data_IF_437044364895
#
_entry.id   IF_437044364895
#
_cell.length_a   1.000
_cell.length_b   1.000
_cell.length_c   1.000
_cell.angle_alpha   90.00
_cell.angle_beta   90.00
_cell.angle_gamma   90.00
#
_symmetry.space_group_name_H-M   'P 1'
#
loop_
_entity.id
_entity.type
_entity.pdbx_description
1 polymer ?
#
# COMPACT_ATOMS: atom_id res chain seq x y z
N UNK A 1 -13.77 -2.10 -3.44
CA UNK A 1 -13.43 -3.55 -4.13
C UNK A 1 -11.84 -3.61 -4.75
N UNK A 2 -11.20 -4.77 -3.92
CA UNK A 2 -10.64 -5.28 -4.19
C UNK A 2 -9.72 -5.43 -5.97
N UNK A 3 -8.34 -5.22 -6.64
CA UNK A 3 -7.85 -5.28 -7.73
C UNK A 3 -6.68 -5.88 -7.08
N UNK A 4 -6.46 -7.00 -7.68
CA UNK A 4 -4.98 -7.82 -7.78
C UNK A 4 -4.35 -7.46 -9.53
N UNK A 5 -3.43 -6.72 -9.63
CA UNK A 5 -2.90 -7.21 -10.67
C UNK A 5 -1.30 -7.55 -11.02
N UNK A 6 -1.23 -8.82 -12.15
CA UNK A 6 -0.56 -9.50 -11.98
C UNK A 6 0.73 -8.98 -13.18
N UNK A 7 1.79 -8.59 -12.73
CA UNK A 7 2.96 -8.24 -13.48
C UNK A 7 4.17 -8.98 -13.90
N UNK A 8 4.43 -8.85 -15.00
CA UNK A 8 5.83 -10.27 -15.28
C UNK A 8 6.80 -8.80 -16.09
N UNK A 9 7.89 -9.19 -15.36
CA UNK A 9 9.58 -8.71 -16.30
C UNK A 9 9.72 -9.03 -17.52
N UNK A 10 9.91 -8.75 -18.67
CA UNK A 10 9.75 -9.19 -19.58
C UNK A 10 11.57 -9.45 -19.93
N UNK A 11 12.89 -9.24 -18.98
CA UNK A 11 14.00 -9.57 -19.11
C UNK A 11 14.37 -10.59 -18.12
N UNK A 12 13.82 -10.74 -17.19
CA UNK A 12 13.85 -11.98 -16.04
C UNK A 12 12.97 -12.51 -16.04
N UNK A 13 11.61 -12.65 -16.65
CA UNK A 13 10.65 -13.36 -16.83
C UNK A 13 10.18 -13.92 -14.90
N UNK A 14 10.07 -12.83 -14.19
CA UNK A 14 9.33 -12.18 -13.20
C UNK A 14 7.91 -11.96 -12.87
N UNK A 15 7.46 -13.04 -12.08
CA UNK A 15 5.48 -12.78 -11.62
C UNK A 15 5.74 -12.18 -10.75
N UNK A 16 5.06 -11.29 -10.52
CA UNK A 16 4.36 -10.69 -9.25
C UNK A 16 3.07 -10.18 -9.15
N UNK A 17 2.32 -10.76 -8.14
CA UNK A 17 1.35 -9.88 -7.96
C UNK A 17 1.42 -8.77 -7.05
N UNK A 18 -0.26 -7.64 -7.22
CA UNK A 18 -0.33 -6.62 -6.52
C UNK A 18 -1.55 -6.86 -6.52
N UNK A 19 -1.91 -6.54 -4.92
CA UNK A 19 -3.37 -6.16 -4.37
C UNK A 19 -3.39 -5.30 -3.95
N UNK A 20 -4.56 -4.41 -4.65
CA UNK A 20 -4.30 -2.86 -4.76
C UNK A 20 -6.12 -2.83 -4.31
N UNK A 21 -6.97 -1.61 -3.61
CA UNK A 21 -7.95 -1.49 -2.97
C UNK A 21 -8.37 -1.73 -1.80
N UNK A 22 -9.62 -2.26 -2.00
CA UNK A 22 -10.53 -2.38 -0.32
C UNK A 22 -11.12 -3.38 -0.65
N UNK A 23 -10.70 -4.78 -0.23
CA UNK A 23 -11.32 -5.88 -0.42
C UNK A 23 -12.53 -5.74 0.60
N UNK A 24 -13.42 -7.03 0.82
CA UNK A 24 -15.00 -7.04 1.00
C UNK A 24 -14.34 -7.28 3.01
N UNK A 25 -13.28 -7.75 3.27
CA UNK A 25 -12.52 -7.96 4.58
C UNK A 25 -12.26 -6.75 5.68
N UNK A 26 -12.24 -5.33 4.87
CA UNK A 26 -11.56 -4.22 5.40
C UNK A 26 -12.92 -3.34 5.70
N UNK A 27 -14.18 -4.11 6.19
CA UNK A 27 -15.09 -3.31 6.17
C UNK A 27 -15.51 -2.11 7.69
N UNK A 28 -14.37 -1.91 8.19
CA UNK A 28 -14.03 -1.34 9.51
C UNK A 28 -12.36 -0.95 10.00
N UNK A 29 -11.99 -0.41 10.48
CA UNK A 29 -11.02 0.26 11.21
C UNK A 29 -10.72 -1.37 12.21
N UNK A 30 -11.89 -1.88 12.78
CA UNK A 30 -11.58 -2.63 14.14
C UNK A 30 -11.46 -4.00 13.32
N UNK A 31 -12.03 -4.23 11.96
CA UNK A 31 -11.56 -5.50 11.13
C UNK A 31 -9.92 -5.24 10.59
N UNK A 32 -9.68 -4.15 10.46
CA UNK A 32 -8.26 -3.87 9.69
C UNK A 32 -6.95 -3.82 10.72
N UNK A 33 -6.89 -3.14 12.12
CA UNK A 33 -6.33 -3.23 13.06
C UNK A 33 -5.18 -4.38 12.91
N UNK A 34 -6.14 -5.82 13.30
CA UNK A 34 -5.51 -6.87 13.64
C UNK A 34 -4.82 -7.71 12.20
N UNK A 35 -4.73 -6.97 11.37
CA UNK A 35 -3.67 -6.90 10.38
C UNK A 35 -2.72 -6.43 10.18
N UNK A 36 -3.02 -5.39 11.14
CA UNK A 36 -1.94 -4.07 11.08
C UNK A 36 -0.55 -4.65 11.79
N UNK A 37 0.66 -4.00 11.40
CA UNK A 37 1.50 -3.89 12.77
C UNK A 37 1.82 -3.87 13.67
N UNK A 38 1.96 -4.15 14.68
CA UNK A 38 1.60 -3.91 16.15
C UNK A 38 2.33 -2.43 16.49
N UNK A 39 3.07 -1.71 15.43
CA UNK A 39 3.71 -0.55 16.02
C UNK A 39 2.35 0.73 15.59
N UNK A 40 2.20 0.30 14.15
CA UNK A 40 1.15 1.17 13.82
C UNK A 40 -0.41 0.77 14.43
N UNK A 41 -0.39 -0.34 14.93
CA UNK A 41 -1.90 -0.58 15.70
C UNK A 41 -1.91 0.05 17.13
N UNK A 42 -0.56 -0.03 17.35
CA UNK A 42 -0.59 1.04 19.03
C UNK A 42 -0.67 2.49 18.93
N UNK A 43 0.19 3.18 17.81
CA UNK A 43 -0.45 4.08 17.77
C UNK A 43 -1.42 4.56 17.12
N UNK A 44 -2.85 3.84 16.00
CA UNK A 44 -3.92 3.91 15.85
C UNK A 44 -5.16 3.77 17.05
N UNK A 45 -4.31 3.23 18.06
CA UNK A 45 -4.94 2.69 19.28
C UNK A 45 -4.63 4.03 20.09
N UNK A 46 -3.96 4.62 20.26
CA UNK A 46 -3.26 5.92 20.65
C UNK A 46 -3.92 7.02 20.17
N UNK A 47 -4.01 7.22 18.91
CA UNK A 47 -4.71 8.24 17.61
C UNK A 47 -6.65 7.91 17.96
N UNK A 48 -6.78 6.80 18.56
CA UNK A 48 -8.29 6.62 18.66
C UNK A 48 -9.16 7.17 20.22
N UNK A 49 -8.05 7.30 21.10
CA UNK A 49 -8.49 7.80 22.50
C UNK A 49 -9.14 8.97 23.21
N UNK A 50 -8.62 9.82 21.70
CA UNK A 50 -9.12 11.25 22.93
C UNK A 50 -9.87 11.65 22.14
N UNK A 51 -10.21 11.69 21.05
CA UNK A 51 -10.85 12.14 20.12
C UNK A 51 -11.83 11.28 18.95
N UNK A 52 -12.90 11.55 18.61
CA UNK A 52 -13.98 11.47 17.63
C UNK A 52 -12.98 11.65 16.41
N UNK A 53 -12.86 10.17 15.79
CA UNK A 53 -12.92 10.02 14.46
C UNK A 53 -13.16 10.44 13.36
N UNK A 54 -13.40 11.09 12.63
CA UNK A 54 -14.53 11.96 11.48
C UNK A 54 -14.48 10.91 10.19
N UNK A 55 -13.47 10.98 9.80
CA UNK A 55 -13.23 10.45 8.66
C UNK A 55 -11.96 9.06 8.88
N UNK A 56 -12.42 7.93 7.89
CA UNK A 56 -12.07 6.91 7.77
C UNK A 56 -11.35 6.33 6.58
N UNK A 57 -10.34 6.25 6.33
CA UNK A 57 -9.53 5.38 4.96
C UNK A 57 -8.53 4.39 5.03
N UNK A 58 -8.69 3.29 4.41
CA UNK A 58 -8.29 2.01 4.82
C UNK A 58 -8.20 1.62 3.28
N UNK A 59 -7.12 1.01 2.69
CA UNK A 59 -6.81 0.57 1.38
C UNK A 59 -5.83 0.25 0.82
N UNK A 60 -5.17 -0.99 0.17
CA UNK A 60 -3.85 -1.55 -0.19
C UNK A 60 -3.72 -0.63 -1.65
N UNK A 61 -2.65 0.39 -1.35
CA UNK A 61 -2.18 1.38 -2.63
C UNK A 61 -0.93 0.61 -2.99
N UNK A 62 -0.59 1.17 -4.30
CA UNK A 62 1.00 1.29 -4.39
C UNK A 62 2.09 2.26 -4.33
N UNK A 63 3.26 1.66 -3.65
CA UNK A 63 3.99 2.58 -3.23
C UNK A 63 5.37 1.76 -3.78
N UNK A 64 6.25 3.54 -4.32
CA UNK A 64 7.84 2.85 -4.85
C UNK A 64 8.32 3.85 -3.75
N UNK A 65 9.51 3.71 -4.16
CA UNK A 65 10.81 4.83 -3.92
C UNK A 65 11.21 4.82 -5.17
N UNK A 66 11.75 6.46 -5.03
CA UNK A 66 12.05 7.24 -5.79
C UNK A 66 13.51 6.81 -6.65
N UNK A 67 14.22 6.60 -6.16
CA UNK A 67 15.63 6.18 -6.08
C UNK A 67 15.77 4.56 -6.68
N UNK A 68 15.00 3.67 -6.75
CA UNK A 68 15.26 2.26 -6.80
C UNK A 68 13.78 2.11 -7.53
N UNK A 69 12.48 2.73 -8.06
CA UNK A 69 11.37 2.42 -8.72
C UNK A 69 10.96 1.40 -8.33
N UNK A 70 11.24 0.58 -7.77
CA UNK A 70 10.43 -0.75 -7.11
C UNK A 70 9.01 0.02 -6.86
N UNK A 71 8.47 -1.26 -7.12
CA UNK A 71 6.48 -0.99 -6.71
C UNK A 71 6.33 -1.93 -5.63
N UNK A 72 5.82 -1.51 -4.61
CA UNK A 72 4.85 -1.91 -3.55
C UNK A 72 3.67 -2.05 -3.10
N UNK A 73 3.05 -3.04 -3.05
CA UNK A 73 1.40 -3.15 -2.58
C UNK A 73 1.76 -3.14 -0.53
N UNK A 74 1.09 -1.68 -0.33
CA UNK A 74 1.14 -1.39 1.30
C UNK A 74 -0.51 -1.17 1.53
N UNK A 75 -0.33 -1.51 2.68
CA UNK A 75 -1.82 -1.46 3.23
C UNK A 75 -2.00 0.25 3.88
N UNK A 76 -2.59 1.44 2.79
CA UNK A 76 -2.84 2.53 3.75
C UNK A 76 -3.68 2.73 4.71
N UNK A 77 -3.62 3.36 6.03
CA UNK A 77 -4.74 3.65 7.18
C UNK A 77 -4.32 5.04 7.35
N UNK A 78 -5.31 6.14 6.77
CA UNK A 78 -5.62 7.30 7.07
C UNK A 78 -6.47 7.48 7.92
N UNK A 79 -6.64 8.37 8.68
CA UNK A 79 -7.42 8.81 9.84
C UNK A 79 -7.70 10.45 10.18
N UNK A 80 -8.56 10.84 10.24
CA UNK A 80 -8.63 12.35 9.88
C UNK A 80 -9.49 12.24 11.77
N UNK A 81 -9.08 13.53 12.51
CA UNK A 81 -10.19 13.80 13.65
C UNK A 81 -10.99 15.00 13.81
N UNK A 82 -11.65 14.92 14.52
CA UNK A 82 -12.12 16.15 14.21
C UNK A 82 -11.96 17.76 15.14
N UNK A 83 -10.49 17.55 15.50
CA UNK A 83 -9.56 18.73 15.72
C UNK A 83 -8.94 18.68 14.63
N UNK A 84 -8.89 18.29 13.45
CA UNK A 84 -8.20 18.54 12.09
C UNK A 84 -6.89 17.27 12.21
N UNK A 85 -6.00 16.77 13.50
CA UNK A 85 -5.18 16.20 13.35
C UNK A 85 -5.56 14.64 12.71
N UNK A 86 -4.26 14.58 11.75
CA UNK A 86 -4.44 13.38 10.44
C UNK A 86 -3.35 12.62 11.07
N UNK A 87 -3.65 10.95 11.06
CA UNK A 87 -2.73 10.01 11.34
C UNK A 87 -3.00 9.53 10.01
N UNK A 88 -1.50 9.27 9.18
CA UNK A 88 -1.21 8.60 8.10
C UNK A 88 -0.27 7.37 8.36
N UNK A 89 -0.41 6.33 7.72
CA UNK A 89 0.66 5.23 7.69
C UNK A 89 2.12 5.74 6.74
N UNK A 90 3.25 5.59 7.36
CA UNK A 90 3.96 6.06 6.79
C UNK A 90 5.28 4.97 6.38
N UNK A 91 5.37 4.70 5.03
CA UNK A 91 6.04 3.58 4.49
C UNK A 91 7.84 4.28 4.26
N UNK A 92 8.50 3.02 4.35
CA UNK A 92 9.72 3.04 4.09
C UNK A 92 10.40 2.21 3.05
N UNK A 93 11.54 2.82 2.40
CA UNK A 93 12.08 2.14 1.26
C UNK A 93 13.17 0.42 2.23
N UNK A 94 13.01 -0.27 1.29
CA UNK A 94 13.41 -1.06 3.01
C UNK A 94 15.40 -1.43 1.98
N UNK A 95 15.80 -0.62 1.05
CA UNK A 95 16.70 -0.68 1.00
C UNK A 95 17.82 0.22 1.21
N UNK A 96 17.17 1.43 0.87
CA UNK A 96 17.43 2.98 1.26
C UNK A 96 16.60 3.82 2.43
N UNK A 97 15.92 3.25 3.35
CA UNK A 97 14.86 4.08 4.12
C UNK A 97 14.50 5.25 4.27
N UNK A 98 14.32 6.17 2.62
CA UNK A 98 13.79 7.10 2.48
C UNK A 98 12.32 6.75 2.23
N UNK A 99 11.11 8.24 2.42
CA UNK A 99 9.78 7.53 2.16
C UNK A 99 9.29 7.31 1.11
N UNK A 100 8.49 6.51 0.96
CA UNK A 100 7.92 5.91 0.13
C UNK A 100 6.81 6.84 -0.48
N UNK A 101 6.11 6.91 -2.07
CA UNK A 101 5.63 8.19 -2.21
C UNK A 101 4.21 6.72 -3.08
N UNK A 102 3.25 7.27 -3.34
CA UNK A 102 2.59 6.78 -4.03
C UNK A 102 2.24 6.37 -5.37
N UNK A 103 2.10 5.46 -5.39
CA UNK A 103 2.57 4.99 -7.45
C UNK A 103 1.22 4.87 -7.95
N UNK A 104 0.90 5.22 -9.62
CA UNK A 104 -0.17 4.65 -10.34
C UNK A 104 0.30 3.25 -10.69
N UNK A 105 -0.65 2.77 -11.48
CA UNK A 105 -0.87 1.57 -12.18
C UNK A 105 -0.29 1.56 -13.85
N UNK A 106 0.72 2.34 -13.99
CA UNK A 106 1.33 2.21 -15.04
C UNK A 106 2.88 1.41 -14.67
N UNK A 107 2.74 0.14 -14.80
CA UNK A 107 3.94 -0.52 -14.52
C UNK A 107 4.91 -0.63 -15.43
N UNK A 108 5.18 -0.41 -16.12
CA UNK A 108 6.30 0.09 -17.58
C UNK A 108 7.10 1.48 -16.72
N UNK A 109 6.92 2.33 -15.84
CA UNK A 109 7.43 3.21 -15.28
C UNK A 109 8.45 2.50 -14.31
N UNK A 110 7.93 1.14 -13.36
CA UNK A 110 8.67 0.83 -12.14
C UNK A 110 10.18 -0.45 -12.97
N UNK A 111 11.07 -0.67 -11.79
CA UNK A 111 11.70 -1.10 -12.01
C UNK A 111 11.45 -2.29 -11.65
N UNK A 112 12.22 -3.78 -12.18
CA UNK A 112 11.69 -5.54 -11.34
C UNK A 112 12.21 -5.17 -9.98
N UNK A 113 11.61 -5.74 -9.25
CA UNK A 113 12.50 -5.88 -7.97
C UNK A 113 13.74 -6.93 -8.47
N UNK A 114 13.41 -7.80 -9.37
CA UNK A 114 14.16 -9.08 -9.08
C UNK A 114 15.57 -8.43 -10.02
N UNK A 115 15.60 -7.88 -11.14
CA UNK A 115 16.32 -7.53 -11.78
C UNK A 115 17.16 -6.02 -12.02
N UNK A 116 15.87 -5.55 -11.41
CA UNK A 116 16.22 -3.92 -11.52
C UNK A 116 16.20 -3.23 -13.01
N UNK A 117 15.58 -4.08 -14.20
CA UNK A 117 15.22 -3.54 -15.41
C UNK A 117 13.54 -2.42 -15.44
N UNK A 118 13.55 -1.71 -15.82
CA UNK A 118 12.43 -0.95 -16.29
C UNK A 118 11.38 -1.76 -17.44
N UNK A 119 11.38 -3.17 -17.22
CA UNK A 119 10.58 -3.80 -17.79
C UNK A 119 9.64 -4.40 -17.61
N UNK A 120 8.30 -3.70 -16.67
CA UNK A 120 7.27 -4.54 -16.02
C UNK A 120 6.06 -4.42 -16.76
N UNK A 121 5.62 -5.26 -17.34
CA UNK A 121 4.41 -4.91 -17.76
C UNK A 121 3.05 -5.86 -16.60
N UNK A 122 1.58 -5.02 -16.66
CA UNK A 122 0.51 -5.86 -16.52
C UNK A 122 0.09 -6.63 -17.28
N UNK A 123 -0.40 -8.09 -16.81
CA UNK A 123 -0.54 -9.46 -17.78
C UNK A 123 -1.59 -9.97 -17.42
N UNK A 124 -2.43 -9.12 -16.18
CA UNK A 124 -3.70 -9.95 -15.68
C UNK A 124 -4.17 -8.99 -14.56
N UNK A 125 -5.23 -8.83 -15.08
CA UNK A 125 -6.65 -8.21 -13.69
C UNK A 125 -7.32 -9.50 -13.00
N UNK A 126 -7.17 -9.65 -12.06
CA UNK A 126 -8.33 -10.08 -11.11
C UNK A 126 -8.88 -8.78 -9.78
N UNK A 127 -10.40 -9.48 -9.68
CA UNK A 127 -10.85 -9.24 -8.87
C UNK A 127 -10.26 -10.19 -7.20
N UNK A 128 -10.15 -9.22 -6.59
CA UNK A 128 -9.91 -9.69 -5.14
C UNK A 128 -10.80 -9.42 -3.85
N UNK A 129 -11.71 -10.72 -3.48
CA UNK A 129 -12.02 -10.35 -2.10
C UNK A 129 -12.34 -11.51 -1.42
#
# INVERSE_FOLDING_TARGET
MGQGVITKCSTCHSEKEYLLGVGMMYSSLKNVTGSVHWINRREIDEFSRNVKIIREEFEHRLYFCEKFLVPHSRFLIRLEREDGEIFETIFKCPKCGSRMIQGDFYFTNYACSNCGQKTLSAIGDMFWD
#
